data_IF_228405069973
#
_entry.id   IF_228405069973
#
_cell.length_a   1.000
_cell.length_b   1.000
_cell.length_c   1.000
_cell.angle_alpha   90.00
_cell.angle_beta   90.00
_cell.angle_gamma   90.00
#
_symmetry.space_group_name_H-M   'P 1'
#
loop_
_entity.id
_entity.type
_entity.pdbx_description
1 polymer ?
#
# COMPACT_ATOMS: atom_id res chain seq x y z
N UNK A 1 -9.53 -27.60 -34.69
CA UNK A 1 -8.00 -28.45 -35.27
C UNK A 1 -6.80 -26.69 -34.25
N UNK A 2 -6.69 -27.37 -33.37
CA UNK A 2 -5.44 -26.32 -32.53
C UNK A 2 -4.57 -26.03 -33.57
N UNK A 3 -3.99 -24.78 -33.68
CA UNK A 3 -3.01 -24.81 -34.10
C UNK A 3 -1.97 -24.30 -33.26
N UNK A 4 -0.60 -24.95 -32.70
CA UNK A 4 0.50 -25.06 -32.18
C UNK A 4 1.61 -23.81 -32.91
N UNK A 5 2.17 -22.75 -32.07
CA UNK A 5 2.68 -21.67 -32.85
C UNK A 5 3.80 -21.14 -31.74
N UNK A 6 4.82 -20.51 -32.07
CA UNK A 6 5.17 -19.16 -31.52
C UNK A 6 5.47 -18.08 -32.36
N UNK A 7 4.62 -16.84 -30.62
CA UNK A 7 4.65 -15.52 -31.29
C UNK A 7 4.86 -14.77 -30.39
N UNK A 8 5.62 -13.59 -30.65
CA UNK A 8 6.63 -12.89 -29.48
C UNK A 8 6.95 -13.57 -28.47
N UNK A 9 7.50 -14.83 -28.20
CA UNK A 9 8.44 -15.13 -27.45
C UNK A 9 7.39 -16.71 -26.65
N UNK A 10 6.38 -16.15 -26.79
CA UNK A 10 5.21 -17.02 -26.10
C UNK A 10 4.63 -18.38 -27.21
N UNK A 11 4.89 -19.19 -25.96
CA UNK A 11 4.37 -20.75 -26.76
C UNK A 11 3.04 -21.12 -26.49
N UNK A 12 2.52 -20.85 -27.90
CA UNK A 12 1.13 -21.05 -28.29
C UNK A 12 0.84 -22.76 -28.26
N UNK A 13 -0.32 -22.89 -27.67
CA UNK A 13 -0.78 -24.08 -26.93
C UNK A 13 -2.04 -24.84 -27.68
N UNK A 14 -2.67 -23.46 -27.77
CA UNK A 14 -4.00 -23.71 -28.33
C UNK A 14 -4.43 -22.00 -28.81
N UNK A 15 -5.11 -22.23 -29.80
CA UNK A 15 -5.91 -21.10 -30.89
C UNK A 15 -7.18 -22.12 -31.18
N UNK A 16 -8.35 -21.66 -30.95
CA UNK A 16 -9.71 -21.89 -31.72
C UNK A 16 -10.10 -20.61 -32.30
N UNK A 17 -10.54 -20.42 -33.52
CA UNK A 17 -11.36 -19.21 -34.24
C UNK A 17 -12.41 -19.62 -34.87
N UNK A 18 -13.53 -19.07 -34.70
CA UNK A 18 -14.31 -19.12 -35.11
C UNK A 18 -15.33 -17.92 -35.11
N UNK A 19 -16.05 -18.13 -36.70
CA UNK A 19 -17.00 -17.28 -37.35
C UNK A 19 -17.96 -17.61 -37.90
N UNK A 20 -19.32 -17.44 -36.84
CA UNK A 20 -20.57 -18.49 -36.97
C UNK A 20 -21.05 -18.18 -38.04
N UNK A 21 -21.38 -16.76 -38.65
CA UNK A 21 -22.14 -16.11 -39.68
C UNK A 21 -21.50 -14.92 -40.56
N UNK A 22 -21.16 -15.27 -41.63
CA UNK A 22 -20.60 -14.49 -42.65
C UNK A 22 -21.50 -13.23 -43.31
N UNK A 23 -22.59 -12.77 -42.69
CA UNK A 23 -23.57 -11.57 -43.03
C UNK A 23 -23.24 -10.73 -41.71
N UNK A 24 -23.12 -11.35 -40.36
CA UNK A 24 -22.96 -10.67 -39.15
C UNK A 24 -21.80 -11.14 -38.50
N UNK A 25 -20.69 -10.72 -39.34
CA UNK A 25 -19.33 -11.82 -38.76
C UNK A 25 -19.14 -11.40 -37.17
N UNK A 26 -18.92 -12.12 -36.11
CA UNK A 26 -18.78 -12.42 -34.90
C UNK A 26 -17.15 -13.23 -35.04
N UNK A 27 -16.25 -12.49 -34.64
CA UNK A 27 -15.24 -13.71 -34.37
C UNK A 27 -14.98 -13.46 -32.60
N UNK A 28 -14.96 -14.99 -32.80
CA UNK A 28 -14.62 -15.78 -31.31
C UNK A 28 -13.09 -16.55 -31.36
N UNK A 29 -12.55 -16.02 -30.76
CA UNK A 29 -11.23 -16.62 -30.41
C UNK A 29 -11.03 -16.87 -28.77
N UNK A 30 -10.50 -18.33 -28.80
CA UNK A 30 -10.01 -19.17 -27.42
C UNK A 30 -8.42 -19.58 -27.83
N UNK A 31 -7.46 -18.73 -26.59
CA UNK A 31 -6.26 -19.08 -26.48
C UNK A 31 -5.83 -20.12 -25.22
N UNK A 32 -4.72 -20.24 -25.24
CA UNK A 32 -3.98 -20.61 -24.39
C UNK A 32 -2.36 -20.75 -24.53
N UNK A 33 -1.69 -20.03 -23.84
CA UNK A 33 -0.19 -19.62 -23.88
C UNK A 33 0.55 -19.75 -22.46
N UNK A 34 1.93 -20.02 -23.15
CA UNK A 34 2.60 -19.88 -21.79
C UNK A 34 3.54 -19.51 -22.36
N UNK A 35 4.20 -18.27 -20.82
CA UNK A 35 4.93 -17.60 -21.78
C UNK A 35 5.81 -17.16 -20.32
N UNK A 36 6.90 -16.47 -20.62
CA UNK A 36 7.61 -15.53 -19.22
C UNK A 36 6.94 -14.16 -19.01
N UNK A 37 6.64 -14.01 -17.33
CA UNK A 37 6.32 -12.21 -17.58
C UNK A 37 6.61 -11.38 -17.85
N UNK A 38 7.54 -10.84 -18.59
CA UNK A 38 8.46 -9.49 -19.02
C UNK A 38 7.87 -9.74 -20.21
N UNK A 39 7.90 -11.11 -21.11
CA UNK A 39 7.17 -10.96 -22.49
C UNK A 39 5.54 -10.37 -22.48
N UNK A 40 5.24 -11.26 -21.66
CA UNK A 40 3.40 -10.55 -21.49
C UNK A 40 2.99 -9.23 -21.13
N UNK A 41 4.07 -8.57 -20.08
CA UNK A 41 4.25 -7.24 -20.21
C UNK A 41 4.59 -6.69 -21.36
N UNK A 42 5.71 -7.25 -22.09
CA UNK A 42 5.77 -6.26 -23.36
C UNK A 42 4.50 -6.13 -24.32
N UNK A 43 4.04 -7.70 -24.75
CA UNK A 43 2.87 -7.73 -24.94
C UNK A 43 1.55 -6.83 -24.65
N UNK A 44 1.41 -6.64 -23.67
CA UNK A 44 0.07 -6.06 -22.87
C UNK A 44 0.11 -4.44 -23.33
N UNK A 45 1.70 -3.81 -23.54
CA UNK A 45 1.88 -2.40 -24.20
C UNK A 45 1.78 -1.93 -25.36
N UNK A 46 1.10 -3.14 -26.16
CA UNK A 46 0.19 -2.92 -27.48
C UNK A 46 -1.03 -3.28 -27.42
N UNK A 47 -1.97 -3.38 -26.30
CA UNK A 47 -3.41 -3.51 -25.59
C UNK A 47 -3.44 -2.36 -25.26
N UNK A 48 -5.19 -2.07 -25.78
CA UNK A 48 -5.85 -0.91 -24.56
C UNK A 48 -5.93 -2.02 -22.94
N UNK A 49 -5.79 -2.59 -22.64
CA UNK A 49 -6.20 -3.26 -21.25
C UNK A 49 -5.15 -2.35 -20.55
N UNK A 50 -3.96 -1.85 -20.47
CA UNK A 50 -3.37 -1.12 -19.57
C UNK A 50 -3.89 0.08 -19.93
N UNK A 51 -4.32 0.99 -20.85
CA UNK A 51 -4.79 2.00 -20.92
C UNK A 51 -5.37 2.63 -19.54
N UNK A 52 -6.50 1.63 -18.88
CA UNK A 52 -6.89 1.79 -17.61
C UNK A 52 -6.48 2.29 -16.32
N UNK A 53 -4.90 1.58 -16.41
CA UNK A 53 -4.52 1.64 -15.12
C UNK A 53 -3.59 2.87 -14.72
N UNK A 54 -3.03 3.81 -15.43
CA UNK A 54 -2.10 4.60 -15.27
C UNK A 54 -0.74 4.26 -14.50
N UNK A 55 -0.38 3.22 -15.12
CA UNK A 55 0.78 2.67 -14.08
C UNK A 55 1.89 3.01 -14.83
N UNK A 56 2.49 3.21 -14.51
CA UNK A 56 4.27 3.20 -15.12
C UNK A 56 5.15 2.11 -14.70
N UNK A 57 5.12 0.90 -15.90
CA UNK A 57 5.19 -0.35 -16.12
C UNK A 57 6.41 -0.22 -15.77
N UNK A 58 7.60 0.60 -16.11
CA UNK A 58 9.11 0.62 -15.90
C UNK A 58 9.38 0.84 -14.79
N UNK A 59 8.78 0.74 -13.45
CA UNK A 59 8.81 0.95 -12.14
C UNK A 59 9.12 -0.36 -11.48
N UNK A 60 8.37 -1.30 -12.43
CA UNK A 60 8.06 -2.87 -11.73
C UNK A 60 8.75 -3.92 -12.87
N UNK A 61 9.65 -4.65 -11.95
CA UNK A 61 9.79 -5.87 -12.75
C UNK A 61 9.09 -7.20 -12.23
N UNK A 62 9.05 -7.82 -13.07
CA UNK A 62 7.82 -8.83 -13.48
C UNK A 62 8.93 -9.94 -13.65
N UNK A 63 8.74 -11.33 -12.93
CA UNK A 63 9.94 -12.64 -13.31
C UNK A 63 9.25 -13.69 -13.40
N UNK A 64 9.51 -14.82 -13.98
CA UNK A 64 8.90 -16.00 -14.04
C UNK A 64 7.86 -16.07 -14.93
N UNK A 65 7.12 -17.90 -14.99
CA UNK A 65 6.73 -18.44 -15.77
C UNK A 65 5.40 -17.92 -16.01
N UNK A 66 3.88 -18.08 -16.72
CA UNK A 66 2.94 -17.94 -16.55
C UNK A 66 1.98 -18.68 -17.50
N UNK A 67 0.93 -19.12 -17.39
CA UNK A 67 0.09 -19.85 -17.82
C UNK A 67 -1.30 -18.40 -18.58
N UNK A 68 -1.44 -18.12 -19.80
CA UNK A 68 -2.45 -17.80 -19.83
C UNK A 68 -3.66 -18.51 -20.78
N UNK A 69 -4.95 -17.96 -19.95
CA UNK A 69 -6.17 -18.67 -20.97
C UNK A 69 -6.85 -17.58 -21.25
N UNK A 70 -7.84 -17.83 -22.40
CA UNK A 70 -8.62 -16.47 -22.63
C UNK A 70 -9.73 -16.78 -23.39
N UNK A 71 -10.66 -15.92 -23.63
CA UNK A 71 -11.53 -15.80 -24.77
C UNK A 71 -11.62 -14.21 -25.29
N UNK A 72 -11.55 -14.05 -26.91
CA UNK A 72 -12.06 -12.53 -27.26
C UNK A 72 -13.39 -12.53 -27.40
N UNK A 73 -13.76 -11.58 -28.03
CA UNK A 73 -15.33 -11.67 -28.84
C UNK A 73 -15.55 -10.69 -29.77
N UNK A 74 -15.44 -9.94 -30.80
CA UNK A 74 -15.75 -8.94 -31.54
C UNK A 74 -15.91 -9.14 -32.88
N UNK A 75 -17.40 -7.65 -33.03
CA UNK A 75 -17.71 -7.85 -34.42
C UNK A 75 -16.57 -7.34 -35.03
N UNK A 76 -16.57 -7.94 -36.77
CA UNK A 76 -16.25 -7.99 -37.85
C UNK A 76 -17.16 -6.66 -38.49
N UNK A 77 -16.17 -6.06 -39.59
CA UNK A 77 -16.06 -5.00 -40.92
C UNK A 77 -17.68 -4.00 -40.28
N UNK A 78 -18.91 -3.86 -40.39
CA UNK A 78 -20.28 -3.51 -40.07
C UNK A 78 -20.94 -4.26 -39.01
N UNK A 79 -20.56 -5.21 -38.46
CA UNK A 79 -21.22 -5.44 -37.39
C UNK A 79 -21.07 -4.86 -35.66
N UNK A 80 -21.60 -4.05 -35.27
CA UNK A 80 -21.83 -3.19 -34.05
C UNK A 80 -21.82 -4.44 -32.69
N UNK A 81 -20.70 -4.99 -32.61
CA UNK A 81 -20.18 -5.87 -31.04
C UNK A 81 -19.03 -5.47 -30.31
N UNK A 82 -19.23 -4.94 -29.66
CA UNK A 82 -18.08 -4.39 -28.68
C UNK A 82 -17.24 -5.42 -28.73
N UNK A 83 -15.83 -5.27 -28.61
CA UNK A 83 -14.78 -6.24 -27.93
C UNK A 83 -14.79 -6.67 -26.95
N UNK A 84 -15.13 -8.11 -26.39
CA UNK A 84 -15.74 -8.48 -25.10
C UNK A 84 -13.87 -9.29 -25.01
N UNK A 85 -13.18 -9.15 -23.88
CA UNK A 85 -12.48 -9.94 -23.69
C UNK A 85 -12.62 -10.17 -21.92
N UNK A 86 -12.23 -11.73 -22.01
CA UNK A 86 -11.99 -12.01 -20.33
C UNK A 86 -11.17 -13.63 -20.48
N UNK A 87 -10.42 -13.71 -19.80
CA UNK A 87 -9.75 -14.87 -19.38
C UNK A 87 -9.07 -14.66 -17.69
N UNK A 88 -7.83 -15.68 -17.65
CA UNK A 88 -7.18 -15.58 -16.18
C UNK A 88 -5.44 -15.87 -16.85
N UNK A 89 -5.12 -15.48 -16.00
CA UNK A 89 -3.37 -15.82 -15.66
C UNK A 89 -3.00 -16.50 -14.56
N UNK A 90 -1.98 -17.28 -14.60
CA UNK A 90 -2.15 -18.30 -13.69
C UNK A 90 -0.26 -17.70 -13.15
N UNK A 91 -0.18 -17.56 -11.79
CA UNK A 91 1.26 -17.47 -11.82
C UNK A 91 1.77 -18.39 -10.62
N UNK A 92 3.23 -18.93 -11.16
CA UNK A 92 3.68 -19.89 -10.33
C UNK A 92 5.10 -19.86 -9.86
N UNK A 93 5.30 -19.63 -8.27
CA UNK A 93 6.49 -19.08 -8.04
C UNK A 93 6.90 -17.90 -8.89
N UNK A 94 6.27 -17.01 -8.82
CA UNK A 94 6.68 -15.70 -9.57
C UNK A 94 7.37 -14.34 -8.66
N UNK A 95 8.48 -13.58 -8.98
CA UNK A 95 8.64 -12.17 -8.77
C UNK A 95 8.30 -11.27 -9.12
N UNK A 96 7.55 -10.32 -8.26
CA UNK A 96 7.96 -8.78 -8.45
C UNK A 96 8.50 -7.74 -7.34
N UNK A 97 8.92 -7.08 -8.00
CA UNK A 97 9.69 -6.19 -7.75
C UNK A 97 9.38 -4.19 -8.01
N UNK A 98 8.99 -3.93 -6.85
CA UNK A 98 8.52 -1.89 -7.30
C UNK A 98 9.75 -1.37 -7.01
N UNK A 99 10.75 -0.91 -8.02
CA UNK A 99 11.97 -0.20 -8.51
C UNK A 99 12.11 0.87 -7.72
N UNK A 100 11.00 1.72 -6.80
CA UNK A 100 11.06 3.31 -6.15
C UNK A 100 11.37 2.96 -4.74
N UNK A 101 10.39 1.93 -4.28
CA UNK A 101 10.37 1.46 -3.05
C UNK A 101 11.37 0.69 -2.28
N UNK A 102 12.08 -0.33 -3.41
CA UNK A 102 12.26 -1.64 -3.18
C UNK A 102 11.51 -2.51 -2.66
N UNK A 103 10.11 -2.92 -2.58
CA UNK A 103 9.51 -3.58 -2.49
C UNK A 103 9.25 -5.18 -3.37
N UNK A 104 10.03 -6.33 -2.95
CA UNK A 104 9.99 -7.38 -3.43
C UNK A 104 9.18 -8.13 -3.09
N UNK A 105 8.21 -9.13 -3.83
CA UNK A 105 7.49 -10.19 -3.45
C UNK A 105 7.89 -11.24 -4.47
N UNK A 106 8.20 -12.54 -3.56
CA UNK A 106 8.74 -13.36 -3.97
C UNK A 106 7.51 -14.75 -3.93
N UNK A 107 8.04 -15.75 -4.96
CA UNK A 107 6.80 -16.81 -4.56
C UNK A 107 5.47 -16.68 -4.81
N UNK A 108 4.86 -15.40 -5.47
CA UNK A 108 3.39 -15.78 -6.17
C UNK A 108 3.22 -16.67 -6.88
N UNK A 109 2.12 -17.01 -6.32
CA UNK A 109 1.39 -18.47 -6.86
C UNK A 109 0.07 -17.86 -6.72
N UNK A 110 -0.88 -18.20 -7.74
CA UNK A 110 -2.35 -18.19 -7.91
C UNK A 110 -3.07 -17.55 -9.15
N UNK A 111 -3.98 -17.01 -9.47
CA UNK A 111 -4.60 -16.77 -10.98
C UNK A 111 -5.12 -14.89 -10.46
N UNK A 112 -4.64 -14.41 -11.51
CA UNK A 112 -5.20 -13.34 -11.84
C UNK A 112 -6.78 -13.50 -12.97
N UNK A 113 -8.04 -13.11 -12.90
CA UNK A 113 -8.52 -12.95 -13.66
C UNK A 113 -8.97 -11.64 -14.17
N UNK A 114 -8.65 -11.87 -15.44
CA UNK A 114 -9.16 -10.43 -16.45
C UNK A 114 -10.52 -10.02 -17.26
N UNK A 115 -10.94 -9.06 -17.23
CA UNK A 115 -12.09 -8.82 -18.24
C UNK A 115 -11.91 -7.28 -19.08
N UNK A 116 -12.53 -7.02 -19.31
CA UNK A 116 -12.87 -5.71 -20.77
C UNK A 116 -12.85 -4.17 -18.77
N UNK A 117 -13.63 -4.48 -17.98
CA UNK A 117 -13.89 -3.52 -17.12
C UNK A 117 -12.28 -3.43 -16.22
N UNK A 118 -11.10 -4.70 -15.89
CA UNK A 118 -10.47 -4.43 -14.68
C UNK A 118 -9.90 -5.77 -14.91
N UNK A 119 -9.93 -5.89 -13.74
CA UNK A 119 -8.76 -7.63 -12.97
C UNK A 119 -9.01 -7.75 -11.94
N UNK A 120 -8.87 -8.88 -11.36
CA UNK A 120 -9.05 -9.41 -10.32
C UNK A 120 -7.97 -10.53 -9.68
N UNK A 121 -7.97 -10.63 -8.35
CA UNK A 121 -6.81 -11.81 -8.04
C UNK A 121 -7.34 -12.10 -6.39
N UNK A 122 -8.20 -12.51 -5.46
CA UNK A 122 -8.62 -12.33 -4.64
C UNK A 122 -7.50 -13.73 -3.68
N UNK A 123 -6.94 -14.70 -4.21
CA UNK A 123 -6.33 -15.73 -3.30
C UNK A 123 -5.09 -15.71 -4.19
N UNK A 124 -4.15 -14.76 -4.00
CA UNK A 124 -2.70 -14.66 -4.21
C UNK A 124 -1.61 -15.13 -3.21
N UNK A 125 -0.92 -15.67 -2.95
CA UNK A 125 -0.03 -16.21 -2.24
C UNK A 125 1.49 -15.79 -2.52
N UNK A 126 1.90 -15.14 -1.36
CA UNK A 126 3.30 -15.03 -1.68
C UNK A 126 3.97 -14.59 -0.53
N UNK A 127 5.58 -14.09 -0.69
CA UNK A 127 6.46 -14.32 0.36
C UNK A 127 7.07 -12.60 0.50
N UNK A 128 7.03 -11.95 1.75
CA UNK A 128 7.68 -10.27 2.00
C UNK A 128 8.88 -10.91 2.74
N UNK A 129 9.85 -10.48 2.31
CA UNK A 129 11.31 -10.57 3.02
C UNK A 129 11.51 -11.66 3.59
N UNK A 130 10.89 -12.89 2.86
CA UNK A 130 10.77 -14.19 3.33
C UNK A 130 9.40 -14.97 4.59
N UNK A 131 8.54 -13.70 4.88
CA UNK A 131 7.71 -13.92 5.43
C UNK A 131 6.37 -14.26 4.29
N UNK A 132 5.22 -15.57 4.73
CA UNK A 132 4.44 -15.66 4.00
C UNK A 132 3.23 -14.58 4.15
N UNK A 133 2.98 -14.49 2.83
CA UNK A 133 1.76 -13.53 2.75
C UNK A 133 0.56 -13.63 1.52
N UNK A 134 -0.78 -13.21 1.92
CA UNK A 134 -1.43 -13.21 0.79
C UNK A 134 -1.83 -11.80 0.20
N UNK A 135 -2.17 -12.11 -0.84
CA UNK A 135 -2.50 -10.45 -1.73
C UNK A 135 -3.57 -10.84 -2.88
N UNK A 136 -3.76 -9.50 -2.68
CA UNK A 136 -5.44 -9.23 -3.59
C UNK A 136 -4.80 -8.16 -4.06
N UNK A 137 -5.75 -8.33 -5.38
CA UNK A 137 -5.72 -7.45 -6.81
C UNK A 137 -7.27 -7.09 -6.78
N UNK A 138 -7.54 -5.80 -6.59
CA UNK A 138 -8.84 -5.24 -7.32
C UNK A 138 -8.89 -4.30 -8.27
N UNK A 139 -9.26 -4.21 -9.58
CA UNK A 139 -9.41 -2.98 -10.43
C UNK A 139 -10.92 -3.22 -11.23
N UNK A 140 -11.30 -1.47 -11.30
CA UNK A 140 -12.80 -1.14 -11.86
C UNK A 140 -12.52 -0.20 -12.42
N UNK A 141 -12.44 -0.34 -13.89
CA UNK A 141 -12.12 0.77 -14.65
C UNK A 141 -13.39 1.96 -14.73
N UNK A 142 -14.47 1.63 -13.65
CA UNK A 142 -15.60 2.75 -13.85
C UNK A 142 -16.18 3.16 -12.49
N UNK A 143 -15.45 2.12 -11.52
CA UNK A 143 -15.76 2.93 -10.03
C UNK A 143 -14.50 4.29 -9.76
N UNK A 144 -15.12 4.50 -8.39
CA UNK A 144 -14.17 5.53 -7.96
C UNK A 144 -12.99 4.99 -7.76
N UNK A 145 -12.51 4.19 -6.94
CA UNK A 145 -11.48 3.29 -6.55
C UNK A 145 -11.45 2.65 -7.99
N UNK A 146 -10.41 2.88 -8.90
CA UNK A 146 -10.10 2.10 -9.93
C UNK A 146 -9.10 1.08 -9.64
N UNK A 147 -8.49 1.10 -8.76
CA UNK A 147 -7.73 -0.36 -8.44
C UNK A 147 -6.89 -0.17 -6.98
N UNK A 148 -6.78 -1.30 -6.29
CA UNK A 148 -6.26 -1.64 -4.81
C UNK A 148 -5.79 -2.92 -5.44
N UNK A 149 -4.38 -2.60 -4.35
CA UNK A 149 -3.78 -3.99 -4.42
C UNK A 149 -3.01 -3.89 -2.88
N UNK A 150 -4.08 -5.09 -1.92
CA UNK A 150 -3.50 -5.20 -0.81
C UNK A 150 -2.25 -6.61 -0.45
N UNK A 151 -1.67 -6.36 0.81
CA UNK A 151 -0.53 -7.26 1.26
C UNK A 151 -1.51 -7.59 2.37
N UNK A 152 -1.80 -8.78 2.80
CA UNK A 152 -1.87 -8.78 3.97
C UNK A 152 -1.04 -10.63 5.18
N UNK A 153 -0.37 -10.41 6.03
CA UNK A 153 0.51 -11.52 6.99
C UNK A 153 0.54 -10.74 8.14
N UNK A 154 1.07 -12.04 9.12
CA UNK A 154 1.78 -11.81 10.19
C UNK A 154 3.14 -11.34 10.04
N UNK A 155 3.71 -10.20 10.05
CA UNK A 155 5.18 -9.51 10.06
C UNK A 155 5.51 -9.20 11.45
N UNK A 156 6.91 -9.03 11.57
CA UNK A 156 7.69 -8.45 12.71
C UNK A 156 7.41 -6.95 12.34
N UNK A 157 6.90 -5.94 13.27
CA UNK A 157 6.88 -4.70 13.08
C UNK A 157 8.34 -3.44 12.17
N UNK A 158 9.52 -4.42 12.79
CA UNK A 158 10.52 -3.54 11.83
C UNK A 158 10.73 -3.94 10.10
N UNK A 159 9.87 -5.03 10.18
CA UNK A 159 10.14 -5.26 8.43
C UNK A 159 8.95 -4.07 8.21
N UNK A 160 7.79 -3.58 8.78
CA UNK A 160 6.71 -2.63 7.82
C UNK A 160 7.52 -1.16 8.19
N UNK A 161 8.15 -1.19 9.01
CA UNK A 161 8.48 0.35 9.23
C UNK A 161 9.96 0.77 8.43
N UNK A 162 9.77 1.65 7.31
CA UNK A 162 10.82 1.54 6.64
C UNK A 162 12.37 1.74 7.31
N UNK A 163 13.41 1.22 7.01
CA UNK A 163 14.78 1.35 7.08
C UNK A 163 15.54 2.04 7.85
N UNK A 164 15.70 3.04 7.28
CA UNK A 164 15.98 4.70 6.91
C UNK A 164 14.95 5.40 8.06
N UNK A 165 13.84 5.03 8.57
CA UNK A 165 12.76 5.82 9.48
C UNK A 165 13.22 4.91 10.75
N UNK A 166 13.82 3.47 10.90
CA UNK A 166 14.00 2.82 12.19
C UNK A 166 15.58 3.92 12.63
N UNK A 167 16.62 4.37 11.64
CA UNK A 167 17.43 4.56 11.54
C UNK A 167 17.78 5.87 12.11
N UNK A 168 16.43 6.84 11.72
CA UNK A 168 16.96 8.32 11.98
C UNK A 168 16.05 8.29 13.59
N UNK A 169 15.01 7.53 14.08
CA UNK A 169 14.41 7.63 14.51
C UNK A 169 13.86 6.56 15.71
N UNK A 170 14.75 6.72 16.37
CA UNK A 170 15.21 5.71 17.57
C UNK A 170 13.67 5.62 18.28
N UNK A 171 12.41 6.00 18.30
CA UNK A 171 11.22 5.36 19.08
C UNK A 171 10.76 4.54 18.30
N UNK A 172 10.80 4.44 17.14
CA UNK A 172 10.36 3.24 16.33
C UNK A 172 10.90 1.83 16.57
N UNK A 173 11.93 1.64 17.06
CA UNK A 173 13.10 0.85 17.22
C UNK A 173 12.61 0.42 18.65
N UNK A 174 11.67 0.77 19.49
CA UNK A 174 10.98 1.16 21.04
C UNK A 174 9.97 -0.51 20.62
N UNK A 175 9.65 -0.48 19.37
CA UNK A 175 8.75 -1.01 19.17
C UNK A 175 9.21 -2.64 18.89
N UNK A 176 8.88 -4.03 19.06
CA UNK A 176 8.97 -5.41 19.00
C UNK A 176 8.10 -6.13 18.87
N UNK A 177 8.22 -7.26 18.04
CA UNK A 177 7.00 -8.54 17.86
C UNK A 177 6.47 -7.97 16.53
N UNK A 178 5.27 -9.20 16.43
CA UNK A 178 4.65 -9.55 15.38
C UNK A 178 3.28 -9.34 15.28
N UNK A 179 2.57 -8.82 14.33
CA UNK A 179 1.20 -8.61 13.69
C UNK A 179 0.60 -8.77 12.83
N UNK A 180 -0.41 -9.00 12.84
CA UNK A 180 -1.31 -9.08 11.31
C UNK A 180 -1.22 -7.51 10.68
N UNK A 181 -1.22 -7.59 9.51
CA UNK A 181 -0.57 -6.51 9.13
C UNK A 181 -1.29 -6.23 7.44
N UNK A 182 -2.72 -5.25 7.17
CA UNK A 182 -3.00 -5.04 6.15
C UNK A 182 -2.39 -3.53 5.48
N UNK A 183 -1.93 -3.92 4.48
CA UNK A 183 -0.94 -2.86 3.55
C UNK A 183 -1.28 -2.88 2.40
N UNK A 184 -2.05 -1.76 1.70
CA UNK A 184 -2.87 -1.74 1.01
C UNK A 184 -2.34 -0.42 -0.55
N UNK A 185 -2.57 -0.41 -1.42
CA UNK A 185 -2.11 0.89 -2.23
C UNK A 185 -3.72 0.80 -2.82
N UNK A 186 -4.01 2.13 -3.14
CA UNK A 186 -5.54 2.60 -3.45
C UNK A 186 -4.95 3.42 -4.59
N UNK A 187 -5.42 3.31 -5.96
CA UNK A 187 -5.66 4.62 -7.05
C UNK A 187 -7.41 4.86 -7.01
N UNK A 188 -7.38 6.07 -6.83
CA UNK A 188 -8.83 6.89 -6.52
C UNK A 188 -8.62 7.82 -7.99
N UNK A 189 -10.58 7.86 -8.48
CA UNK A 189 -10.48 8.65 -9.34
C UNK A 189 -10.77 10.27 -8.83
N UNK A 190 -10.11 11.33 -9.54
CA UNK A 190 -10.97 12.48 -9.38
C UNK A 190 -12.03 12.90 -10.46
N UNK A 191 -12.82 13.39 -10.05
CA UNK A 191 -14.29 13.87 -10.96
C UNK A 191 -14.01 15.54 -11.89
N UNK A 192 -12.51 15.95 -11.44
CA UNK A 192 -12.81 17.21 -12.27
C UNK A 192 -11.45 17.38 -12.96
N UNK A 193 -10.52 16.92 -12.81
CA UNK A 193 -9.03 16.86 -13.93
C UNK A 193 -8.44 15.66 -14.36
N UNK A 194 -9.25 14.66 -14.49
CA UNK A 194 -8.61 13.09 -15.14
C UNK A 194 -7.53 12.65 -13.91
N UNK A 195 -7.09 13.50 -13.19
CA UNK A 195 -5.90 13.18 -12.09
C UNK A 195 -6.45 12.01 -11.06
N UNK A 196 -5.74 10.92 -11.28
CA UNK A 196 -5.55 10.13 -9.85
C UNK A 196 -4.96 10.25 -8.58
N UNK A 197 -5.28 10.16 -7.69
CA UNK A 197 -4.97 10.13 -6.53
C UNK A 197 -4.52 8.87 -5.98
N UNK A 198 -3.34 8.45 -5.70
CA UNK A 198 -2.52 6.80 -5.34
C UNK A 198 -2.44 7.29 -3.44
N UNK A 199 -2.48 6.19 -3.21
CA UNK A 199 -2.71 6.21 -0.97
C UNK A 199 -2.10 4.78 -0.94
N UNK A 200 -1.10 4.89 -0.22
CA UNK A 200 -0.90 3.56 0.80
C UNK A 200 -1.68 3.89 2.18
N UNK A 201 -2.22 3.12 2.35
CA UNK A 201 -3.13 2.51 3.51
C UNK A 201 -2.16 1.15 4.00
N UNK A 202 -1.77 1.61 5.68
CA UNK A 202 -1.14 0.31 6.72
C UNK A 202 -2.00 0.12 7.97
N UNK A 203 -2.41 -0.62 8.17
CA UNK A 203 -3.87 -0.87 9.12
C UNK A 203 -3.00 -2.33 10.13
N UNK A 204 -3.13 -2.34 11.12
CA UNK A 204 -2.97 -3.53 12.35
C UNK A 204 -3.83 -3.14 13.55
N UNK A 205 -4.16 -4.34 14.17
CA UNK A 205 -4.16 -4.50 15.63
C UNK A 205 -3.33 -4.02 16.64
N UNK A 206 -2.13 -4.31 16.04
CA UNK A 206 -0.60 -4.51 17.27
C UNK A 206 -0.83 -4.68 18.21
N UNK A 207 -1.66 -6.08 17.83
CA UNK A 207 -1.70 -7.47 18.70
C UNK A 207 0.01 -7.87 18.73
N UNK A 208 0.09 -8.65 19.35
CA UNK A 208 1.64 -8.91 19.78
C UNK A 208 2.94 -8.01 19.66
N UNK A 209 2.37 -6.99 19.23
CA UNK A 209 3.16 -5.64 19.36
C UNK A 209 3.80 -5.13 20.57
N UNK A 210 5.29 -4.94 21.80
CA UNK A 210 5.42 -4.23 22.60
C UNK A 210 5.58 -3.34 22.44
N UNK A 211 5.47 -2.14 22.61
CA UNK A 211 6.09 -0.51 22.66
C UNK A 211 6.47 -0.59 23.92
N UNK A 212 8.22 -0.15 24.09
CA UNK A 212 9.02 0.13 24.95
C UNK A 212 8.82 1.96 25.27
N UNK A 213 7.65 2.53 25.25
CA UNK A 213 7.54 4.03 25.34
C UNK A 213 6.90 4.38 26.99
N UNK A 214 7.41 5.34 27.57
CA UNK A 214 6.69 6.14 28.14
C UNK A 214 5.36 6.54 28.25
N UNK A 215 4.27 6.27 28.94
CA UNK A 215 2.90 6.59 28.69
C UNK A 215 2.97 8.28 28.57
N UNK A 216 2.15 8.42 27.25
CA UNK A 216 0.82 7.97 27.37
C UNK A 216 0.79 6.32 25.78
N UNK A 217 2.45 6.05 25.18
CA UNK A 217 2.68 5.71 23.88
C UNK A 217 2.80 4.02 24.30
N UNK A 218 3.15 3.85 25.66
CA UNK A 218 4.00 2.45 26.40
C UNK A 218 2.60 1.73 25.92
N UNK A 219 2.83 0.81 25.33
CA UNK A 219 1.74 -0.63 25.36
C UNK A 219 2.96 -1.89 25.37
N UNK A 220 1.71 -3.24 26.07
CA UNK A 220 2.23 -4.62 26.41
C UNK A 220 1.65 -4.89 25.18
N UNK A 221 2.23 -6.68 24.84
CA UNK A 221 2.62 -7.20 23.80
C UNK A 221 0.73 -7.96 23.23
N UNK A 222 0.62 -8.35 24.78
CA UNK A 222 -0.78 -8.56 24.78
C UNK A 222 -2.16 -7.59 24.70
N UNK A 223 -2.11 -6.17 24.67
CA UNK A 223 -2.80 -5.15 24.31
C UNK A 223 -3.57 -5.37 22.30
N UNK A 224 -4.96 -4.60 22.48
CA UNK A 224 -4.62 -4.54 21.07
C UNK A 224 -4.63 -3.02 21.08
N UNK A 225 -4.16 -2.39 19.89
CA UNK A 225 -3.71 -0.94 20.10
C UNK A 225 -4.36 -0.83 18.18
N UNK A 226 -5.40 -0.62 17.92
CA UNK A 226 -5.82 -0.71 16.30
C UNK A 226 -5.11 0.81 15.58
N UNK A 227 -4.19 0.37 14.54
CA UNK A 227 -3.70 1.97 13.88
C UNK A 227 -3.60 1.30 12.04
N UNK A 228 -3.86 3.12 11.72
CA UNK A 228 -4.04 2.98 10.53
C UNK A 228 -3.32 4.49 10.47
N UNK A 229 -2.45 4.03 9.11
CA UNK A 229 -1.64 5.45 8.56
C UNK A 229 -2.18 5.12 7.47
N UNK A 230 -1.82 6.78 6.88
CA UNK A 230 -2.23 6.89 5.63
C UNK A 230 -1.24 7.27 5.05
N UNK A 231 -0.44 7.03 3.71
CA UNK A 231 0.66 8.06 3.25
C UNK A 231 -0.12 8.76 1.62
N UNK A 232 0.05 9.80 1.20
CA UNK A 232 -0.31 10.20 0.04
C UNK A 232 1.10 9.97 -0.79
N UNK A 233 0.93 8.88 -1.70
CA UNK A 233 2.06 8.40 -2.87
C UNK A 233 1.85 9.76 -4.03
N UNK A 234 1.25 10.15 -4.36
CA UNK A 234 0.68 10.65 -5.58
C UNK A 234 -0.99 11.74 -5.06
N UNK A 235 -1.14 12.80 -4.48
CA UNK A 235 -2.39 12.78 -3.96
C UNK A 235 -2.37 14.79 -4.06
N UNK A 236 -3.65 15.36 -3.87
CA UNK A 236 -3.79 16.63 -3.88
C UNK A 236 -3.11 17.43 -2.74
N UNK A 237 -3.40 16.86 -1.79
CA UNK A 237 -3.33 17.16 -0.25
C UNK A 237 -1.91 16.28 0.05
N UNK A 238 -0.97 16.68 0.57
CA UNK A 238 0.51 15.87 0.25
C UNK A 238 0.58 15.54 2.29
N UNK A 239 -0.91 15.49 3.24
CA UNK A 239 -0.70 15.19 4.53
C UNK A 239 -0.88 13.47 4.60
N UNK A 240 0.26 12.80 4.80
CA UNK A 240 0.30 11.84 5.69
C UNK A 240 -0.54 11.93 7.26
N UNK A 241 -1.36 10.62 7.55
CA UNK A 241 -1.75 10.48 8.47
C UNK A 241 -1.78 9.07 9.34
N UNK A 242 -1.57 9.58 10.97
CA UNK A 242 -1.77 8.35 11.44
C UNK A 242 -2.54 8.53 13.13
N UNK A 243 -3.98 6.93 12.79
CA UNK A 243 -4.60 7.41 14.09
C UNK A 243 -4.67 6.06 14.51
N UNK A 244 -4.11 5.80 15.68
CA UNK A 244 -4.92 5.05 16.92
C UNK A 244 -5.97 5.82 17.54
N UNK A 245 -7.31 5.18 17.39
CA UNK A 245 -8.57 5.64 18.27
C UNK A 245 -8.54 5.44 19.83
N UNK A 246 -8.81 6.81 19.93
CA UNK A 246 -8.93 7.13 21.92
C UNK A 246 -7.36 7.33 22.24
N UNK A 247 -6.39 7.00 21.49
CA UNK A 247 -4.59 7.37 21.75
C UNK A 247 -4.51 8.01 21.25
N UNK A 248 -4.34 8.46 19.89
CA UNK A 248 -3.60 9.22 19.69
C UNK A 248 -3.55 9.65 17.65
N UNK A 249 -3.43 10.76 17.64
CA UNK A 249 -3.72 11.34 15.78
C UNK A 249 -2.46 11.85 15.50
N UNK A 250 -2.04 11.47 14.10
CA UNK A 250 -1.02 12.00 13.71
C UNK A 250 -1.36 12.79 12.54
N UNK A 251 -1.46 14.31 12.53
CA UNK A 251 -1.66 14.86 10.62
C UNK A 251 0.20 15.65 10.61
N UNK A 252 0.59 14.88 9.55
CA UNK A 252 2.21 15.47 8.96
C UNK A 252 1.59 15.95 7.74
N UNK A 253 2.24 17.62 7.09
CA UNK A 253 2.09 18.20 6.14
C UNK A 253 3.31 17.37 5.53
N UNK A 254 3.80 16.98 4.11
CA UNK A 254 4.88 16.73 3.58
C UNK A 254 4.72 17.76 2.43
N UNK A 255 6.60 17.69 2.12
CA UNK A 255 6.82 18.68 0.49
C UNK A 255 6.51 18.01 -0.44
N UNK A 256 6.20 18.23 -1.72
CA UNK A 256 5.93 17.79 -2.62
C UNK A 256 7.16 17.13 -3.59
N UNK A 257 7.78 17.34 -2.96
CA UNK A 257 8.89 17.13 -4.15
C UNK A 257 10.30 15.37 -3.29
N UNK A 258 9.89 16.06 -1.91
CA UNK A 258 11.09 15.09 -1.26
C UNK A 258 10.60 13.80 0.05
N UNK A 259 9.31 14.99 0.11
CA UNK A 259 8.43 13.87 1.09
C UNK A 259 8.84 14.24 2.81
N UNK A 260 9.69 15.58 2.52
CA UNK A 260 9.98 15.77 4.18
C UNK A 260 8.86 16.87 5.03
N UNK A 261 9.30 16.50 6.46
CA UNK A 261 7.77 17.30 6.71
C UNK A 261 7.83 18.92 6.90
N UNK A 262 6.66 19.61 6.38
CA UNK A 262 6.62 20.79 6.32
C UNK A 262 6.21 21.30 7.78
N UNK A 263 5.25 20.51 8.75
CA UNK A 263 4.48 20.88 9.79
C UNK A 263 3.99 19.43 10.22
N UNK A 264 3.12 19.69 11.30
CA UNK A 264 2.60 18.19 12.07
C UNK A 264 2.40 18.71 13.44
N UNK A 265 1.07 18.12 13.42
CA UNK A 265 0.26 18.02 14.82
C UNK A 265 0.05 16.30 15.75
N UNK A 266 -0.03 16.39 16.88
CA UNK A 266 0.21 15.03 17.36
C UNK A 266 -1.22 15.37 18.40
N UNK A 267 -1.85 14.72 18.38
CA UNK A 267 -3.06 15.10 19.29
C UNK A 267 -3.60 13.65 19.89
N UNK A 268 -3.65 13.69 21.39
CA UNK A 268 -3.58 12.77 22.24
C UNK A 268 -4.77 12.70 22.64
N UNK A 269 -6.23 11.83 22.65
CA UNK A 269 -7.46 11.69 22.57
C UNK A 269 -8.10 12.89 21.31
N UNK A 270 -9.31 13.38 22.03
CA UNK A 270 -10.50 13.91 21.30
C UNK A 270 -10.18 14.32 19.38
N UNK A 271 -10.64 15.32 18.99
CA UNK A 271 -10.22 15.97 17.62
C UNK A 271 -8.96 16.41 17.49
N UNK A 272 -8.57 16.23 16.21
CA UNK A 272 -7.24 16.15 16.22
C UNK A 272 -7.23 18.09 15.42
N UNK A 273 -6.47 18.83 16.00
CA UNK A 273 -6.29 20.61 15.50
C UNK A 273 -5.91 20.79 14.13
N UNK A 274 -5.96 21.55 13.60
CA UNK A 274 -5.08 22.13 12.30
C UNK A 274 -3.64 22.09 12.20
N UNK A 275 -2.91 21.79 11.36
CA UNK A 275 -1.91 21.98 11.00
C UNK A 275 -1.35 23.13 11.39
N UNK A 276 0.00 23.17 12.34
CA UNK A 276 0.47 24.98 12.26
C UNK A 276 1.24 25.06 10.91
N UNK A 277 2.18 26.54 11.30
CA UNK A 277 2.56 27.34 10.36
C UNK A 277 4.11 26.19 10.05
N UNK A 278 4.39 26.44 8.97
CA UNK A 278 5.33 25.60 8.46
C UNK A 278 6.65 25.84 9.33
N UNK A 279 7.34 24.42 9.21
CA UNK A 279 8.43 24.55 10.23
C UNK A 279 7.69 24.11 11.85
N UNK A 280 6.89 24.03 12.38
CA UNK A 280 6.32 23.67 13.29
C UNK A 280 5.85 22.51 13.67
N UNK A 281 5.69 22.00 14.62
CA UNK A 281 5.50 20.73 15.40
C UNK A 281 4.46 20.52 16.77
N UNK A 282 3.52 20.49 17.22
CA UNK A 282 2.33 21.13 18.18
C UNK A 282 2.03 19.43 18.61
N UNK A 283 2.00 19.40 19.81
CA UNK A 283 1.58 18.48 20.42
C UNK A 283 0.21 18.98 21.56
N UNK A 284 -0.68 18.50 21.51
CA UNK A 284 -1.77 18.98 22.20
C UNK A 284 -2.92 17.44 22.62
N UNK A 285 -3.65 17.79 23.24
CA UNK A 285 -4.38 17.06 23.93
C UNK A 285 -4.54 16.77 25.08
N UNK A 286 -5.36 15.36 25.57
CA UNK A 286 -5.73 14.87 27.14
C UNK A 286 -5.78 13.47 26.53
N UNK A 287 -4.99 13.12 28.19
CA UNK A 287 -4.61 11.01 28.08
C UNK A 287 -4.75 10.96 29.41
N UNK A 288 -4.85 9.90 30.02
CA UNK A 288 -5.15 9.31 31.24
C UNK A 288 -3.65 9.37 32.16
N UNK A 289 -2.67 9.31 31.59
CA UNK A 289 -1.36 9.23 32.41
C UNK A 289 -0.17 10.03 31.31
N UNK A 290 0.76 10.94 31.57
CA UNK A 290 1.96 11.13 30.63
C UNK A 290 2.95 11.02 32.44
N UNK A 291 4.18 10.37 31.74
CA UNK A 291 5.35 10.26 32.45
C UNK A 291 6.58 11.56 31.58
N UNK A 292 6.25 12.27 32.58
CA UNK A 292 7.41 13.58 31.78
C UNK A 292 8.59 12.78 31.98
N UNK A 293 9.30 12.17 33.16
CA UNK A 293 10.48 12.35 33.07
C UNK A 293 11.01 10.86 32.54
N UNK A 294 9.86 10.33 31.90
CA UNK A 294 10.27 9.24 30.95
C UNK A 294 10.57 9.79 29.72
N UNK A 295 9.84 10.70 29.20
CA UNK A 295 9.95 11.88 28.30
C UNK A 295 10.69 12.35 27.84
N UNK A 296 11.59 13.01 29.39
CA UNK A 296 12.59 13.79 29.44
C UNK A 296 14.26 13.08 28.99
N UNK A 297 13.92 12.16 29.63
CA UNK A 297 15.22 10.66 29.82
C UNK A 297 15.42 10.20 28.16
N UNK A 298 14.24 10.16 27.16
CA UNK A 298 14.37 9.83 25.89
C UNK A 298 15.23 11.01 25.34
N UNK A 299 14.19 12.26 25.40
CA UNK A 299 14.71 13.16 24.87
C UNK A 299 16.16 13.50 25.23
N UNK A 300 16.85 13.59 25.86
CA UNK A 300 18.44 13.20 26.24
C UNK A 300 19.08 12.38 25.94
N UNK A 301 18.60 11.38 25.67
CA UNK A 301 19.22 10.10 25.36
C UNK A 301 19.33 10.56 23.33
N UNK A 302 18.22 10.84 22.58
CA UNK A 302 18.10 11.52 21.30
C UNK A 302 19.10 12.83 21.75
N UNK A 303 19.54 13.67 21.86
CA UNK A 303 19.93 14.99 21.51
C UNK A 303 21.58 14.39 22.00
N UNK A 304 21.35 13.48 22.48
CA UNK A 304 22.95 13.15 22.66
C UNK A 304 23.65 12.41 21.03
N UNK A 305 22.43 12.02 20.48
CA UNK A 305 23.02 11.34 19.00
C UNK A 305 23.10 11.93 17.84
N UNK A 306 22.50 13.22 18.17
CA UNK A 306 22.51 14.12 17.01
C UNK A 306 21.45 14.02 15.81
N UNK A 307 20.35 13.89 16.44
CA UNK A 307 19.40 13.80 15.45
C UNK A 307 18.47 14.83 15.28
N UNK A 308 18.44 15.42 14.34
CA UNK A 308 17.35 16.71 13.50
C UNK A 308 16.05 16.03 12.96
N UNK A 309 14.85 16.10 13.72
CA UNK A 309 14.03 15.72 13.68
C UNK A 309 13.54 16.65 12.52
N UNK A 310 14.09 16.05 11.05
CA UNK A 310 13.34 16.42 9.42
C UNK A 310 13.49 17.84 9.71
N UNK A 311 14.24 18.94 10.11
CA UNK A 311 13.53 20.22 10.48
C UNK A 311 12.35 20.92 11.44
N UNK A 312 11.96 20.21 12.31
CA UNK A 312 10.33 20.37 12.70
C UNK A 312 10.82 21.01 13.62
N UNK A 313 10.55 22.12 14.51
CA UNK A 313 10.71 23.09 15.72
C UNK A 313 9.27 22.99 16.44
N UNK A 314 9.59 22.03 18.14
CA UNK A 314 8.40 21.80 18.71
C UNK A 314 7.99 23.36 19.15
N UNK A 315 7.34 23.80 18.43
CA UNK A 315 6.11 25.29 18.79
C UNK A 315 5.37 25.08 20.28
N UNK A 316 4.67 24.23 20.83
CA UNK A 316 3.64 24.40 21.46
C UNK A 316 3.38 23.02 22.23
N UNK A 317 3.56 22.26 23.24
CA UNK A 317 2.82 20.90 24.34
C UNK A 317 1.92 21.32 25.18
N UNK A 318 0.93 21.19 24.64
CA UNK A 318 -0.09 21.30 25.66
C UNK A 318 -1.28 19.76 25.98
N UNK A 319 -0.81 19.19 27.23
CA UNK A 319 -1.61 18.25 27.23
C UNK A 319 -2.31 18.20 29.13
N UNK A 320 -3.72 17.60 28.78
CA UNK A 320 -4.22 17.44 30.18
C UNK A 320 -3.76 15.93 30.44
N UNK A 321 -3.57 15.94 31.50
CA UNK A 321 -3.51 14.30 32.35
C UNK A 321 -4.01 14.21 33.09
N UNK A 322 -4.70 13.09 33.82
CA UNK A 322 -5.48 12.63 34.65
C UNK A 322 -3.92 12.57 35.74
N UNK A 323 -2.99 11.77 35.50
CA UNK A 323 -1.45 11.21 36.63
C UNK A 323 -1.06 12.15 35.79
N UNK A 324 -0.19 12.59 36.12
CA UNK A 324 1.28 13.06 35.87
C UNK A 324 2.71 12.77 36.63
N UNK A 325 3.50 11.66 35.71
CA UNK A 325 4.65 11.76 36.52
C UNK A 325 5.39 12.53 36.56
N UNK A 326 6.18 13.62 37.27
CA UNK A 326 7.09 14.78 37.66
C UNK A 326 8.09 14.48 38.60
N UNK A 327 9.53 14.48 38.66
CA UNK A 327 10.35 13.79 39.69
C UNK A 327 10.58 12.75 40.45
N UNK A 328 9.88 11.73 39.87
CA UNK A 328 9.46 10.53 40.71
C UNK A 328 8.31 10.74 41.78
N UNK A 329 7.62 11.67 41.15
CA UNK A 329 6.31 11.85 42.21
C UNK A 329 5.08 11.76 41.39
N UNK A 330 3.95 11.27 41.58
CA UNK A 330 2.75 11.09 40.75
C UNK A 330 2.03 12.52 41.57
N UNK A 331 1.23 13.37 40.79
CA UNK A 331 0.31 14.33 40.41
C UNK A 331 -1.13 13.41 39.98
N UNK A 332 -2.40 13.76 40.62
CA UNK A 332 -3.30 13.10 40.69
C UNK A 332 -4.17 14.83 40.30
N UNK A 333 -5.03 14.92 39.17
CA UNK A 333 -5.79 16.32 39.50
C UNK A 333 -7.84 16.04 39.75
#
# INVERSE_FOLDING_TARGET
EGTVGRTAGAAVEYVSVRIDDFKTPVLDLDYRTTTELPQLVEFLKFTPLLDGLDLDLRKFVLEGPSEITGHLSTGLGQTEQPLQVDGALMLQGNRFTELTSGVVLDDIEGTFHYHRQGLEAMDLSGAYKGFPVGLEIISDWDADEVFRASLHGSLPVRQVVPADLLEREPLFSRASGDSLWDIGVSVLREDEAAQRETWLEIYSGLQGVGIDLPPPLGKPADSEWPVLVRYPIRAREHVLTATMPGQLQLKMELAKDDARPVSAVVQFGGKVKDLPDAGNFVIAGSTNAFDLDGWIDLTVERFSKKSDVGGLTLHTAEVDAGHIMVFNREFED
#
